data_IF_174534331205
#
_entry.id   IF_174534331205
#
_cell.length_a   1.000
_cell.length_b   1.000
_cell.length_c   1.000
_cell.angle_alpha   90.00
_cell.angle_beta   90.00
_cell.angle_gamma   90.00
#
_symmetry.space_group_name_H-M   'P 1'
#
loop_
_entity.id
_entity.type
_entity.pdbx_description
1 polymer ?
#
# COMPACT_ATOMS: atom_id res chain seq x y z
N UNK A 1 -5.46 -18.73 -2.58
CA UNK A 1 -5.72 -17.32 -2.79
C UNK A 1 -5.98 -16.54 -1.54
N UNK A 2 -5.25 -15.88 -0.55
CA UNK A 2 -5.26 -15.43 0.72
C UNK A 2 -5.36 -13.84 0.23
N UNK A 3 -5.37 -13.52 1.52
CA UNK A 3 -5.71 -11.43 1.34
C UNK A 3 -4.98 -11.10 1.87
N UNK A 4 -3.86 -10.04 1.61
CA UNK A 4 -2.97 -10.00 2.00
C UNK A 4 -3.08 -8.61 2.24
N UNK A 5 -1.95 -8.00 3.26
CA UNK A 5 -2.01 -6.14 3.37
C UNK A 5 -0.95 -5.67 3.02
N UNK A 6 -1.46 -4.56 2.19
CA UNK A 6 -0.13 -3.50 1.52
C UNK A 6 -0.34 -2.10 2.18
N UNK A 7 0.17 -1.68 2.32
CA UNK A 7 0.52 0.13 2.91
C UNK A 7 0.71 0.78 1.70
N UNK A 8 0.04 1.99 1.49
CA UNK A 8 0.29 2.99 0.26
C UNK A 8 -0.03 4.38 0.88
N UNK A 9 1.01 5.01 0.02
CA UNK A 9 1.38 6.45 0.49
C UNK A 9 0.05 6.97 -0.60
N UNK A 10 -0.54 8.05 -0.29
CA UNK A 10 -1.54 8.55 -0.99
C UNK A 10 -0.87 9.41 -2.43
N UNK A 11 -0.04 9.59 -3.09
CA UNK A 11 0.72 9.60 -4.36
C UNK A 11 0.06 8.03 -5.10
N UNK A 12 0.42 7.08 -4.82
CA UNK A 12 0.13 5.86 -4.80
C UNK A 12 -0.72 5.16 -5.56
N UNK A 13 -2.26 5.70 -3.93
CA UNK A 13 -3.82 5.54 -4.27
C UNK A 13 -3.70 6.26 -5.19
N UNK A 14 -3.47 7.47 -5.60
CA UNK A 14 -4.35 8.74 -6.45
C UNK A 14 -3.22 7.69 -7.90
N UNK A 15 -2.18 7.60 -8.41
CA UNK A 15 -2.24 6.57 -9.08
C UNK A 15 -2.73 5.57 -9.45
N UNK A 16 -3.03 4.87 -8.70
CA UNK A 16 -3.66 3.49 -9.02
C UNK A 16 -5.41 3.58 -9.36
N UNK A 17 -6.10 4.90 -8.29
CA UNK A 17 -7.67 5.32 -8.71
C UNK A 17 -7.46 5.81 -10.31
N UNK A 18 -6.05 6.42 -10.54
CA UNK A 18 -5.37 7.10 -12.33
C UNK A 18 -6.32 6.13 -12.91
N UNK A 19 -5.11 4.79 -12.83
CA UNK A 19 -5.06 3.44 -13.89
C UNK A 19 -6.64 3.16 -13.66
N UNK A 20 -7.44 3.04 -12.87
CA UNK A 20 -8.51 2.60 -12.94
C UNK A 20 -9.58 3.69 -13.50
N UNK A 21 -9.48 4.93 -13.47
CA UNK A 21 -10.17 5.48 -14.13
C UNK A 21 -9.92 5.53 -15.64
N UNK A 22 -8.72 5.69 -15.86
CA UNK A 22 -8.08 5.49 -17.18
C UNK A 22 -6.94 5.19 -17.25
N UNK A 23 -6.72 3.59 -18.12
CA UNK A 23 -6.40 2.80 -17.94
C UNK A 23 -5.05 3.21 -18.74
N UNK A 24 -3.90 2.89 -18.22
CA UNK A 24 -2.04 3.47 -18.86
C UNK A 24 -1.99 4.38 -18.65
N UNK A 25 -2.85 4.93 -17.71
CA UNK A 25 -1.96 6.44 -17.18
C UNK A 25 -1.40 6.36 -15.75
N UNK A 26 -2.13 5.42 -15.14
CA UNK A 26 -0.96 5.46 -13.66
C UNK A 26 -0.37 4.48 -13.49
N UNK A 27 -0.53 3.53 -12.15
CA UNK A 27 0.75 2.52 -11.29
C UNK A 27 0.06 1.38 -11.54
N UNK A 28 0.47 0.67 -12.20
CA UNK A 28 0.39 -1.24 -12.15
C UNK A 28 1.49 -1.91 -11.22
N UNK A 29 2.57 -1.27 -10.96
CA UNK A 29 3.56 -2.09 -10.24
C UNK A 29 4.52 -1.81 -9.11
N UNK A 30 4.33 -2.58 -8.07
CA UNK A 30 4.52 -1.62 -6.58
C UNK A 30 6.05 -2.99 -6.35
N UNK A 31 7.04 -2.01 -5.62
CA UNK A 31 8.25 -2.87 -5.07
C UNK A 31 8.69 -2.18 -3.98
N UNK A 32 9.05 -3.55 -3.17
CA UNK A 32 9.73 -3.54 -1.85
C UNK A 32 10.71 -3.81 -1.44
N UNK A 33 11.51 -3.01 -1.00
CA UNK A 33 12.43 -3.21 -0.33
C UNK A 33 12.94 -4.69 0.12
N UNK A 34 13.89 -5.68 -0.17
CA UNK A 34 14.44 -7.00 0.65
C UNK A 34 15.60 -6.51 1.93
N UNK A 35 14.74 -6.33 3.77
CA UNK A 35 15.35 -6.08 4.35
C UNK A 35 16.17 -7.20 5.38
N UNK A 36 15.13 -8.50 4.73
CA UNK A 36 15.96 -9.61 5.87
C UNK A 36 17.06 -9.76 5.53
N UNK A 37 18.21 -10.33 6.17
CA UNK A 37 19.63 -10.58 5.83
C UNK A 37 19.34 -11.94 4.80
N UNK A 38 18.61 -12.74 5.77
CA UNK A 38 18.86 -14.02 5.39
C UNK A 38 18.02 -14.55 3.78
N UNK A 39 17.13 -13.08 3.37
CA UNK A 39 16.67 -13.56 2.01
C UNK A 39 17.85 -12.86 0.77
N UNK A 40 18.72 -11.78 1.32
CA UNK A 40 19.83 -11.37 1.07
C UNK A 40 21.13 -12.65 0.86
N UNK A 41 21.26 -13.56 1.56
CA UNK A 41 22.23 -14.20 1.54
C UNK A 41 21.88 -15.12 0.71
N UNK A 42 20.26 -15.28 0.84
CA UNK A 42 19.71 -16.91 -0.69
C UNK A 42 19.87 -16.38 -1.74
N UNK A 43 19.83 -14.92 -2.21
CA UNK A 43 20.21 -13.91 -3.14
C UNK A 43 21.66 -14.35 -3.55
N UNK A 44 22.77 -14.03 -2.71
CA UNK A 44 23.51 -14.52 -3.49
C UNK A 44 23.97 -15.80 -3.86
N UNK A 45 23.44 -16.91 -2.75
CA UNK A 45 23.86 -18.42 -2.95
C UNK A 45 23.09 -19.11 -4.49
N UNK A 46 21.68 -18.35 -4.26
CA UNK A 46 20.78 -19.27 -5.53
C UNK A 46 20.18 -18.54 -6.24
N UNK A 47 20.31 -17.61 -6.81
CA UNK A 47 19.72 -16.11 -8.02
C UNK A 47 18.60 -16.06 -7.07
N UNK A 48 18.09 -14.92 -7.79
CA UNK A 48 16.53 -14.15 -7.25
C UNK A 48 14.95 -15.22 -7.49
N UNK A 49 15.18 -15.94 -8.25
CA UNK A 49 14.03 -17.10 -8.31
C UNK A 49 14.20 -17.87 -7.14
N UNK A 50 15.19 -18.23 -6.33
CA UNK A 50 14.87 -18.83 -5.51
C UNK A 50 14.03 -18.10 -4.36
N UNK A 51 13.87 -17.17 -4.20
CA UNK A 51 12.92 -16.66 -3.19
C UNK A 51 11.36 -16.42 -4.08
N UNK A 52 10.79 -16.71 -5.26
CA UNK A 52 9.57 -16.75 -5.48
C UNK A 52 9.47 -18.03 -5.51
N UNK A 53 10.18 -19.22 -5.22
CA UNK A 53 9.48 -20.14 -4.93
C UNK A 53 8.30 -20.77 -3.63
N UNK A 54 7.71 -21.46 -3.78
CA UNK A 54 6.37 -21.68 -2.87
C UNK A 54 6.94 -22.40 -1.37
N UNK A 55 8.15 -22.30 -0.91
CA UNK A 55 8.95 -22.77 0.27
C UNK A 55 9.50 -22.32 1.09
N UNK A 56 10.00 -20.77 -0.13
CA UNK A 56 10.90 -19.45 0.61
C UNK A 56 10.30 -18.21 0.39
N UNK A 57 8.82 -18.11 0.57
CA UNK A 57 8.44 -16.91 0.77
C UNK A 57 8.37 -16.34 1.82
N UNK A 58 8.25 -16.92 3.07
CA UNK A 58 8.74 -16.51 4.41
C UNK A 58 10.07 -15.25 4.39
N UNK A 59 11.00 -14.75 3.55
CA UNK A 59 12.33 -14.52 3.20
C UNK A 59 11.96 -13.37 2.70
N UNK A 60 10.39 -12.99 2.09
CA UNK A 60 9.34 -12.06 1.51
C UNK A 60 9.03 -10.94 2.49
N UNK A 61 9.47 -9.83 2.79
CA UNK A 61 8.35 -9.06 3.69
C UNK A 61 6.50 -9.06 3.47
N UNK A 62 6.49 -9.24 1.93
CA UNK A 62 5.13 -9.49 1.71
C UNK A 62 5.28 -10.94 1.36
N UNK A 63 4.78 -11.93 1.90
CA UNK A 63 4.65 -13.60 1.44
C UNK A 63 3.23 -13.51 0.41
N UNK A 64 3.34 -13.43 -0.78
CA UNK A 64 2.08 -13.02 -1.48
C UNK A 64 2.92 -13.91 -2.83
N UNK A 65 1.81 -14.60 -3.82
CA UNK A 65 2.10 -15.10 -4.27
C UNK A 65 1.09 -14.77 -5.85
N UNK A 66 1.56 -15.29 -6.82
CA UNK A 66 0.44 -14.56 -8.03
C UNK A 66 -0.97 -15.37 -7.47
N UNK A 67 -1.72 -14.96 -8.00
CA UNK A 67 -3.72 -15.11 -7.01
C UNK A 67 -4.23 -14.86 -6.08
N UNK A 68 -2.93 -14.29 -5.32
CA UNK A 68 -3.33 -13.58 -4.21
C UNK A 68 -3.87 -12.29 -4.29
N UNK A 69 -4.56 -11.80 -3.38
CA UNK A 69 -5.14 -10.63 -3.56
C UNK A 69 -4.76 -9.59 -1.76
N UNK A 70 -4.34 -8.52 -2.41
CA UNK A 70 -3.83 -6.80 -1.51
C UNK A 70 -4.77 -5.96 -1.51
N UNK A 71 -5.38 -6.29 -0.61
CA UNK A 71 -6.24 -5.43 -0.14
C UNK A 71 -5.52 -3.55 0.61
N UNK A 72 -5.25 -2.52 -0.09
CA UNK A 72 -4.65 -1.66 0.01
C UNK A 72 -5.38 -0.90 1.60
N UNK A 73 -4.15 -0.46 2.48
CA UNK A 73 -4.70 0.84 3.54
C UNK A 73 -3.52 2.15 3.31
N UNK A 74 -4.56 2.62 3.15
CA UNK A 74 -3.97 4.44 3.31
C UNK A 74 -4.44 5.13 4.41
N UNK A 75 -3.86 6.19 4.61
CA UNK A 75 -3.91 7.25 5.82
C UNK A 75 -5.92 7.67 5.76
N UNK A 76 -6.63 7.75 6.53
CA UNK A 76 -7.84 7.93 6.94
C UNK A 76 -8.44 8.55 8.08
N UNK A 77 -9.80 8.12 8.13
CA UNK A 77 -10.50 8.92 9.45
C UNK A 77 -11.58 8.41 8.57
N UNK A 78 -12.27 7.73 10.04
CA UNK A 78 -13.95 7.57 10.17
C UNK A 78 -14.60 8.84 11.40
N UNK A 79 -15.41 9.10 10.51
CA UNK A 79 -16.16 10.36 11.53
C UNK A 79 -17.81 10.31 11.57
N UNK A 80 -18.31 10.64 12.78
CA UNK A 80 -19.58 10.78 13.30
C UNK A 80 -20.57 11.72 13.02
N UNK A 81 -21.63 11.51 12.45
CA UNK A 81 -22.60 12.31 11.63
C UNK A 81 -23.17 13.40 12.03
N UNK A 82 -23.16 14.64 11.47
CA UNK A 82 -23.57 16.53 11.54
C UNK A 82 -21.99 16.50 12.21
N UNK A 83 -21.19 16.33 13.38
CA UNK A 83 -20.54 16.58 13.81
C UNK A 83 -18.65 16.78 13.38
N UNK A 84 -19.05 15.84 12.65
CA UNK A 84 -17.69 15.03 12.20
C UNK A 84 -16.22 14.68 12.58
N UNK A 85 -16.88 14.45 14.24
CA UNK A 85 -15.69 13.82 15.13
C UNK A 85 -15.63 12.69 14.97
N UNK A 86 -13.44 12.42 14.78
CA UNK A 86 -12.68 11.11 14.37
C UNK A 86 -14.06 10.00 15.90
N UNK A 87 -13.83 9.26 15.04
CA UNK A 87 -14.97 7.73 15.90
C UNK A 87 -13.80 6.78 15.67
N UNK A 88 -14.60 5.59 16.36
CA UNK A 88 -14.00 4.19 16.38
C UNK A 88 -15.46 3.49 16.45
N UNK A 89 -16.73 3.65 16.57
CA UNK A 89 -17.80 3.18 16.99
C UNK A 89 -19.05 3.51 15.55
N UNK A 90 -19.54 3.67 14.74
CA UNK A 90 -20.92 3.67 14.08
C UNK A 90 -19.71 4.90 13.15
N UNK A 91 -19.25 4.47 12.35
CA UNK A 91 -18.81 5.79 11.51
C UNK A 91 -19.70 5.80 10.52
N UNK A 92 -20.01 7.16 10.19
CA UNK A 92 -21.05 7.48 9.27
C UNK A 92 -20.65 7.90 7.64
N UNK A 93 -19.35 8.66 7.93
CA UNK A 93 -18.69 9.17 6.98
C UNK A 93 -17.06 8.36 7.06
N UNK A 94 -16.04 8.22 5.99
CA UNK A 94 -14.63 7.50 5.41
C UNK A 94 -14.16 8.68 4.80
N UNK A 95 -13.37 9.15 5.15
CA UNK A 95 -12.55 10.37 4.72
C UNK A 95 -11.34 9.35 4.31
N UNK A 96 -10.30 9.37 2.93
CA UNK A 96 -8.64 9.42 2.97
C UNK A 96 -7.96 10.22 1.82
N UNK A 97 -7.00 10.34 2.57
CA UNK A 97 -6.07 11.24 2.73
C UNK A 97 -5.61 11.70 0.80
N UNK A 98 -5.50 10.17 0.27
CA UNK A 98 -5.29 10.49 -1.13
C UNK A 98 -6.45 10.87 -1.71
N UNK A 99 -7.74 11.03 -1.52
CA UNK A 99 -8.49 11.68 -2.20
C UNK A 99 -9.32 13.12 -1.93
N UNK A 100 -9.06 13.23 -0.44
CA UNK A 100 -9.84 14.46 0.26
C UNK A 100 -8.99 15.70 -0.30
N UNK A 101 -9.70 16.29 -0.67
CA UNK A 101 -9.34 18.19 -1.47
C UNK A 101 -8.43 18.82 -0.07
N UNK A 102 -8.43 18.28 1.16
CA UNK A 102 -8.09 19.26 1.95
C UNK A 102 -7.19 18.18 2.90
N UNK A 103 -7.01 17.11 2.33
CA UNK A 103 -5.83 16.24 3.32
C UNK A 103 -4.29 17.33 3.34
N UNK A 104 -4.05 18.34 2.38
CA UNK A 104 -2.91 18.79 3.19
C UNK A 104 -2.91 20.10 3.95
N UNK A 105 -3.94 20.24 4.45
CA UNK A 105 -4.62 21.49 4.99
C UNK A 105 -3.97 20.69 6.53
N UNK A 106 -3.69 21.71 7.54
CA UNK A 106 -3.34 21.26 9.34
C UNK A 106 -4.63 21.09 9.94
N UNK A 107 -4.36 20.49 10.57
CA UNK A 107 -5.78 19.34 11.56
C UNK A 107 -6.44 19.77 11.75
N UNK A 108 -6.31 21.24 12.56
CA UNK A 108 -7.00 22.20 13.23
C UNK A 108 -8.41 23.11 11.90
N UNK A 109 -7.94 23.56 10.90
CA UNK A 109 -8.62 23.90 10.10
C UNK A 109 -9.29 22.90 9.42
N UNK A 110 -8.90 21.49 8.74
CA UNK A 110 -9.63 20.56 8.33
C UNK A 110 -10.72 19.96 9.54
N UNK A 111 -10.65 20.11 10.80
CA UNK A 111 -11.43 19.88 11.79
C UNK A 111 -11.42 18.29 12.39
N UNK A 112 -10.34 17.12 11.38
CA UNK A 112 -10.01 16.03 12.19
C UNK A 112 -7.95 15.93 11.67
N UNK A 113 -7.83 15.23 12.43
CA UNK A 113 -6.29 14.39 12.24
C UNK A 113 -6.60 13.17 11.45
N UNK A 114 -5.46 12.85 10.48
CA UNK A 114 -5.50 11.39 9.62
C UNK A 114 -5.04 10.41 10.76
N UNK A 115 -5.58 9.52 10.48
CA UNK A 115 -5.89 8.23 11.09
C UNK A 115 -4.41 7.66 10.09
N UNK A 116 -3.30 6.84 10.85
CA UNK A 116 -2.32 6.31 10.53
C UNK A 116 -3.23 5.00 9.26
N UNK A 117 -2.59 4.81 8.23
CA UNK A 117 -2.87 3.48 7.51
C UNK A 117 -2.75 2.34 8.22
N UNK A 118 -1.78 1.87 9.15
CA UNK A 118 -1.68 1.08 9.94
C UNK A 118 -2.82 -0.18 10.84
N UNK A 119 -3.15 1.42 11.48
CA UNK A 119 -4.39 1.13 12.01
C UNK A 119 -5.99 1.12 11.38
N UNK A 120 -5.31 1.24 10.33
CA UNK A 120 -6.94 0.77 9.23
C UNK A 120 -7.63 -0.46 9.53
N UNK A 121 -8.70 -0.51 9.28
CA UNK A 121 -9.67 -2.69 9.23
C UNK A 121 -9.49 -2.81 8.32
N UNK A 122 -10.09 -3.96 7.35
CA UNK A 122 -10.53 -4.55 6.17
C UNK A 122 -11.45 -3.76 6.00
N UNK A 123 -12.83 -3.72 6.55
CA UNK A 123 -13.92 -3.23 6.33
C UNK A 123 -13.48 -1.56 6.23
N UNK A 124 -12.83 -1.14 6.00
CA UNK A 124 -12.22 0.75 5.84
C UNK A 124 -11.36 0.40 4.36
N UNK A 125 -10.72 -0.54 3.94
CA UNK A 125 -10.54 -0.10 2.29
C UNK A 125 -10.98 -0.55 1.46
N UNK A 126 -10.89 0.38 0.90
CA UNK A 126 -11.93 0.33 -0.82
C UNK A 126 -11.04 0.14 -2.07
N UNK A 127 -9.70 -0.38 -1.80
CA UNK A 127 -9.19 -0.83 -2.82
C UNK A 127 -8.28 -2.40 -2.41
N UNK A 128 -9.09 -3.33 -3.57
CA UNK A 128 -8.14 -4.82 -3.23
C UNK A 128 -7.70 -4.84 -4.75
N UNK A 129 -6.54 -5.37 -4.86
CA UNK A 129 -5.79 -5.48 -6.14
C UNK A 129 -5.17 -6.91 -6.51
N UNK A 130 -5.63 -7.84 -7.61
CA UNK A 130 -5.28 -8.88 -7.65
C UNK A 130 -3.85 -9.00 -7.93
N UNK A 131 -2.95 -9.74 -7.78
CA UNK A 131 -1.66 -10.12 -8.39
C UNK A 131 -1.25 -10.99 -9.09
N UNK A 132 -0.60 -10.71 -10.14
CA UNK A 132 -0.70 -11.51 -11.24
C UNK A 132 1.03 -11.78 -11.46
N UNK A 133 1.62 -11.48 -10.83
CA UNK A 133 2.83 -11.46 -10.84
C UNK A 133 3.87 -10.99 -9.54
N UNK A 134 5.27 -11.68 -9.39
CA UNK A 134 6.16 -11.71 -8.23
C UNK A 134 7.33 -12.00 -9.04
N UNK A 135 8.71 -10.93 -8.49
CA UNK A 135 9.57 -11.21 -9.01
C UNK A 135 11.01 -10.13 -8.36
N UNK A 136 11.69 -10.66 -8.22
CA UNK A 136 12.80 -10.14 -7.55
C UNK A 136 13.99 -9.23 -8.11
N UNK A 137 14.37 -8.55 -8.36
CA UNK A 137 15.37 -7.68 -9.45
C UNK A 137 16.04 -7.17 -8.34
N UNK A 138 17.10 -7.01 -8.88
CA UNK A 138 18.53 -5.85 -8.15
C UNK A 138 17.64 -4.10 -8.61
N UNK A 139 18.06 -3.65 -7.31
CA UNK A 139 17.62 -2.32 -7.92
C UNK A 139 18.89 -1.74 -8.21
N UNK A 140 18.49 -1.26 -9.26
CA UNK A 140 20.23 0.27 -9.76
C UNK A 140 19.48 1.23 -9.34
N UNK A 141 20.25 1.68 -8.47
CA UNK A 141 20.18 3.26 -8.03
C UNK A 141 20.38 3.77 -8.97
N UNK A 142 19.37 4.80 -9.52
CA UNK A 142 19.45 5.93 -10.39
C UNK A 142 20.57 6.86 -9.19
N UNK A 143 21.38 7.15 -9.45
CA UNK A 143 22.35 8.49 -9.59
C UNK A 143 20.98 9.95 -8.85
N UNK A 144 21.22 9.76 -7.61
CA UNK A 144 20.65 11.24 -7.70
C UNK A 144 21.17 12.76 -7.86
N UNK A 145 20.96 13.14 -9.29
CA UNK A 145 21.77 14.21 -10.14
C UNK A 145 21.68 15.42 -9.29
N UNK A 146 22.35 15.73 -8.24
CA UNK A 146 22.22 16.93 -6.94
C UNK A 146 22.39 18.20 -8.16
N UNK A 147 21.37 18.84 -8.88
CA UNK A 147 21.57 20.51 -9.09
C UNK A 147 21.41 21.44 -8.12
#
# INVERSE_FOLDING_TARGET
>A
MADRIILFSAPMVQAILREIQNPGTGKTQTRRLITKEAAQDAIEVFSPGFLTLCGNRDLLLVNVIPGDRLWVKENWQALTYGDYQPTKSQPCDIRYAATDREADLAPDIRGYPWRPSIHMNRWASRLTLDVTDVRVQRCRTSAKRMR
#
